data_IF_023827939244
#
_entry.id   IF_023827939244
#
_cell.length_a   1.000
_cell.length_b   1.000
_cell.length_c   1.000
_cell.angle_alpha   90.00
_cell.angle_beta   90.00
_cell.angle_gamma   90.00
#
_symmetry.space_group_name_H-M   'P 1'
#
loop_
_entity.id
_entity.type
_entity.pdbx_description
1 polymer ?
#
# COMPACT_ATOMS: atom_id res chain seq x y z
N UNK A 1 10.84 -11.43 -1.79
CA UNK A 1 9.75 -10.63 -1.18
C UNK A 1 9.21 -9.53 -2.13
N UNK A 2 8.08 -9.72 -1.89
CA UNK A 2 6.78 -8.33 -2.56
C UNK A 2 6.85 -7.05 -2.20
N UNK A 3 7.00 -5.90 -3.30
CA UNK A 3 7.33 -4.63 -3.16
C UNK A 3 6.40 -4.01 -1.79
N UNK A 4 5.16 -4.79 -1.79
CA UNK A 4 4.21 -4.39 -0.31
C UNK A 4 4.86 -4.57 0.78
N UNK A 5 5.42 -5.75 1.00
CA UNK A 5 6.38 -6.19 1.75
C UNK A 5 7.29 -5.84 2.13
N UNK A 6 8.59 -5.17 1.36
CA UNK A 6 9.52 -4.18 1.64
C UNK A 6 8.89 -2.85 2.09
N UNK A 7 7.96 -2.37 1.96
CA UNK A 7 7.46 -1.04 2.06
C UNK A 7 7.01 -1.18 3.39
N UNK A 8 6.64 -1.62 4.00
CA UNK A 8 5.85 -2.44 5.31
C UNK A 8 7.24 -2.62 6.47
N UNK A 9 8.11 -3.21 5.54
CA UNK A 9 9.03 -3.38 6.58
C UNK A 9 9.84 -2.31 6.80
N UNK A 10 9.65 -1.00 5.82
CA UNK A 10 10.59 -0.10 5.59
C UNK A 10 10.03 1.22 6.93
N UNK A 11 8.43 0.61 6.84
CA UNK A 11 7.71 1.62 7.80
C UNK A 11 7.87 1.25 9.00
N UNK A 12 8.02 -0.56 9.11
CA UNK A 12 8.59 -0.64 10.82
C UNK A 12 9.78 -0.34 10.92
N UNK A 13 10.38 -0.52 10.25
CA UNK A 13 12.17 0.21 10.56
C UNK A 13 12.19 1.96 10.70
N UNK A 14 11.57 2.45 10.88
CA UNK A 14 11.09 3.97 11.15
C UNK A 14 11.69 4.71 9.74
N UNK A 15 11.57 4.26 8.72
CA UNK A 15 12.24 4.73 7.66
C UNK A 15 11.18 4.96 6.79
N UNK A 16 10.33 6.33 7.24
CA UNK A 16 9.11 6.52 6.62
C UNK A 16 9.26 7.38 5.44
N UNK A 17 9.84 7.71 4.79
CA UNK A 17 10.24 8.23 3.45
C UNK A 17 10.71 7.38 2.53
N UNK A 18 11.61 6.40 2.83
CA UNK A 18 11.73 5.37 1.84
C UNK A 18 10.74 4.38 1.82
N UNK A 19 9.80 3.77 2.78
CA UNK A 19 8.35 3.21 3.03
C UNK A 19 7.60 3.80 1.87
N UNK A 20 7.26 5.09 1.90
CA UNK A 20 6.25 5.87 1.40
C UNK A 20 6.93 5.41 -0.33
N UNK A 21 8.64 5.93 -0.43
CA UNK A 21 8.46 5.73 -2.29
C UNK A 21 8.02 4.72 -2.33
N UNK A 22 8.90 3.10 -1.61
CA UNK A 22 8.47 2.09 -2.15
C UNK A 22 7.02 1.38 -2.12
N UNK A 23 6.58 1.98 -1.16
CA UNK A 23 5.00 1.65 -1.40
C UNK A 23 4.28 2.67 -2.65
N UNK A 24 4.96 3.68 -3.00
CA UNK A 24 4.29 4.08 -4.16
C UNK A 24 4.44 3.13 -5.50
N UNK A 25 5.51 2.49 -5.53
CA UNK A 25 6.11 1.92 -6.68
C UNK A 25 5.62 0.28 -6.62
N UNK A 26 5.06 0.06 -5.32
CA UNK A 26 4.38 -1.08 -5.27
C UNK A 26 2.73 -1.12 -5.63
N UNK A 27 2.30 0.07 -5.08
CA UNK A 27 0.61 0.13 -5.91
C UNK A 27 0.64 0.47 -7.14
N UNK A 28 1.74 1.74 -7.67
CA UNK A 28 1.60 1.28 -9.87
C UNK A 28 1.67 -0.25 -9.85
N UNK A 29 2.29 -1.44 -9.01
CA UNK A 29 2.41 -2.65 -9.89
C UNK A 29 1.57 -3.10 -9.55
N UNK A 30 0.63 -3.26 -7.87
CA UNK A 30 -0.22 -3.48 -7.96
C UNK A 30 -1.50 -3.15 -8.76
N UNK A 31 -1.43 -1.77 -9.35
CA UNK A 31 -2.63 -1.78 -9.47
C UNK A 31 -3.04 -1.97 -10.94
N UNK A 32 -2.01 -2.87 -11.82
CA UNK A 32 -1.70 -3.88 -12.44
C UNK A 32 -2.14 -4.88 -13.02
N UNK A 33 -2.27 -6.03 -11.45
CA UNK A 33 -2.68 -7.40 -11.43
C UNK A 33 -3.79 -7.30 -10.09
N UNK A 34 -4.60 -8.01 -10.99
CA UNK A 34 -6.01 -8.15 -9.97
C UNK A 34 -6.01 -9.21 -9.14
N UNK A 35 -5.90 -9.21 -7.95
CA UNK A 35 -6.05 -10.64 -6.94
C UNK A 35 -6.17 -9.89 -5.88
N UNK A 36 -6.74 -11.26 -4.63
CA UNK A 36 -7.42 -11.44 -3.62
C UNK A 36 -6.27 -11.09 -3.07
N UNK A 37 -5.08 -11.21 -2.92
CA UNK A 37 -3.54 -11.55 -2.02
C UNK A 37 -2.87 -9.98 -2.19
N UNK A 38 -3.00 -9.01 -3.27
CA UNK A 38 -2.85 -7.92 -3.51
C UNK A 38 -3.78 -7.26 -2.37
N UNK A 39 -5.03 -7.49 -1.92
CA UNK A 39 -5.92 -6.55 -1.12
C UNK A 39 -5.36 -6.85 0.16
N UNK A 40 -5.49 -7.97 0.94
CA UNK A 40 -4.52 -8.22 1.82
C UNK A 40 -3.13 -7.77 2.27
N UNK A 41 -2.63 -7.72 1.12
CA UNK A 41 -1.41 -6.74 1.35
C UNK A 41 -1.48 -5.31 1.63
N UNK A 42 -2.20 -4.42 0.88
CA UNK A 42 -2.51 -3.39 0.97
C UNK A 42 -3.28 -2.89 2.51
N UNK A 43 -4.09 -3.74 3.16
CA UNK A 43 -4.48 -3.69 4.53
C UNK A 43 -2.91 -3.81 5.50
N UNK A 44 -2.09 -4.50 5.38
CA UNK A 44 -0.55 -4.73 6.30
C UNK A 44 0.30 -3.65 5.83
N UNK A 45 -0.11 -2.70 4.72
CA UNK A 45 0.79 -1.43 4.49
C UNK A 45 0.32 -0.14 5.02
N UNK A 46 -1.23 -0.59 5.13
CA UNK A 46 -1.91 0.80 5.87
C UNK A 46 -2.01 0.75 7.06
N UNK A 47 -1.06 -0.01 7.97
CA UNK A 47 -1.35 -0.97 9.57
C UNK A 47 0.10 -0.43 9.82
N UNK A 48 0.99 -0.72 8.97
CA UNK A 48 2.54 0.13 9.24
C UNK A 48 2.63 1.60 8.97
N UNK A 49 1.73 2.00 7.81
CA UNK A 49 2.05 3.52 7.84
C UNK A 49 1.23 4.31 8.30
N UNK A 50 0.23 3.58 9.96
CA UNK A 50 -0.87 4.14 10.66
C UNK A 50 -0.10 5.62 11.34
N UNK A 51 1.00 5.37 11.73
CA UNK A 51 1.65 6.09 12.90
C UNK A 51 2.52 7.07 12.07
N UNK A 52 2.47 7.27 10.55
CA UNK A 52 3.30 8.84 10.34
C UNK A 52 2.43 9.65 9.93
N UNK A 53 2.23 10.71 10.36
CA UNK A 53 1.67 11.67 10.08
C UNK A 53 2.75 12.50 9.41
N UNK A 54 2.89 12.18 7.95
CA UNK A 54 3.74 12.90 6.71
C UNK A 54 3.00 12.69 5.67
N UNK A 55 3.52 14.01 4.57
CA UNK A 55 2.39 14.22 3.34
C UNK A 55 2.90 12.95 2.83
N UNK A 56 3.90 12.08 1.79
CA UNK A 56 4.13 11.29 1.76
C UNK A 56 3.22 9.58 1.56
N UNK A 57 3.08 9.89 3.25
CA UNK A 57 2.63 8.94 3.76
C UNK A 57 1.00 9.06 3.71
N UNK A 58 0.09 9.84 3.59
CA UNK A 58 -0.94 10.19 3.18
C UNK A 58 -1.36 10.28 2.08
N UNK A 59 -0.39 10.62 1.05
CA UNK A 59 -0.61 10.16 0.01
C UNK A 59 -1.06 8.60 -0.32
N UNK A 60 0.33 7.84 0.23
CA UNK A 60 0.22 6.22 0.19
C UNK A 60 -1.02 5.42 0.65
N UNK A 61 -1.71 6.35 1.63
CA UNK A 61 -2.88 5.84 2.58
C UNK A 61 -3.95 5.79 1.60
N UNK A 62 -4.24 7.55 0.95
CA UNK A 62 -5.19 7.67 -0.22
C UNK A 62 -5.02 6.73 -1.26
N UNK A 63 -4.04 6.58 -2.13
CA UNK A 63 -4.10 5.08 -3.42
C UNK A 63 -4.58 3.70 -2.65
N UNK A 64 -3.41 3.55 -1.46
CA UNK A 64 -3.93 2.31 -1.08
C UNK A 64 -5.52 1.63 -0.75
N UNK A 65 -6.08 3.06 -0.12
CA UNK A 65 -7.48 3.04 0.06
C UNK A 65 -8.46 3.08 -1.47
N UNK A 66 -8.04 3.78 -2.14
CA UNK A 66 -8.49 4.05 -3.49
C UNK A 66 -8.62 2.42 -4.54
N UNK A 67 -7.16 2.48 -4.55
CA UNK A 67 -7.15 0.82 -4.91
C UNK A 67 -7.85 -0.17 -4.47
N UNK A 68 -7.65 -0.28 -2.85
CA UNK A 68 -8.46 -1.33 -2.21
C UNK A 68 -10.28 -1.16 -2.91
N UNK A 69 -10.73 -0.09 -2.69
CA UNK A 69 -11.93 0.27 -2.67
C UNK A 69 -12.47 -0.48 -4.52
N UNK A 70 -11.50 -0.04 -5.53
CA UNK A 70 -11.83 -0.10 -6.79
C UNK A 70 -11.83 -1.51 -6.80
N UNK A 71 -11.20 -2.50 -6.04
CA UNK A 71 -11.33 -3.86 -6.49
C UNK A 71 -12.56 -4.57 -5.84
N UNK A 72 -12.93 -4.26 -4.68
CA UNK A 72 -14.03 -4.80 -4.24
C UNK A 72 -15.28 -4.40 -5.14
N UNK A 73 -14.86 -3.48 -5.63
CA UNK A 73 -16.29 -2.95 -7.10
C UNK A 73 -15.95 -4.14 -8.22
N UNK A 74 -14.31 -4.39 -8.49
CA UNK A 74 -14.53 -5.63 -9.42
C UNK A 74 -15.32 -6.88 -9.29
N UNK A 75 -15.38 -7.16 -7.91
CA UNK A 75 -15.46 -8.58 -7.65
C UNK A 75 -17.36 -8.79 -8.18
N UNK A 76 -17.89 -7.72 -8.68
CA UNK A 76 -19.48 -7.94 -9.03
C UNK A 76 -19.20 -7.62 -10.80
N UNK A 77 -19.08 -8.84 -11.23
CA UNK A 77 -18.67 -8.78 -12.82
C UNK A 77 -18.65 -10.21 -13.50
#
# INVERSE_FOLDING_TARGET
>A
MDRIGLAAALFDEGEAERGAAAAQQALDDAARVDSTLVASRLNTLLDAARAYEIAAVDEVRTRAKDLAAARLTTIAA
#
